data_IF_411225636761
#
_entry.id   IF_411225636761
#
_cell.length_a   1.000
_cell.length_b   1.000
_cell.length_c   1.000
_cell.angle_alpha   90.00
_cell.angle_beta   90.00
_cell.angle_gamma   90.00
#
_symmetry.space_group_name_H-M   'P 1'
#
loop_
_entity.id
_entity.type
_entity.pdbx_description
1 polymer ?
#
# COMPACT_ATOMS: atom_id res chain seq x y z
N UNK A 1 -26.13 -49.55 -41.05
CA UNK A 1 -24.64 -49.28 -41.23
C UNK A 1 -23.86 -48.79 -39.62
N UNK A 2 -23.31 -49.73 -39.48
CA UNK A 2 -22.08 -49.48 -38.48
C UNK A 2 -21.20 -48.68 -38.83
N UNK A 3 -20.09 -47.73 -38.54
CA UNK A 3 -18.89 -47.99 -37.32
C UNK A 3 -18.26 -46.70 -36.88
N UNK A 4 -17.95 -46.56 -35.59
CA UNK A 4 -17.50 -45.16 -35.33
C UNK A 4 -15.57 -45.58 -35.84
N UNK A 5 -15.27 -44.20 -35.84
CA UNK A 5 -13.84 -43.98 -35.92
C UNK A 5 -13.92 -42.74 -35.24
N UNK A 6 -13.11 -42.48 -33.64
CA UNK A 6 -11.90 -42.76 -32.86
C UNK A 6 -10.95 -41.92 -32.94
N UNK A 7 -10.93 -41.01 -32.34
CA UNK A 7 -9.68 -40.81 -31.27
C UNK A 7 -9.59 -39.60 -30.90
N UNK A 8 -9.55 -39.99 -29.47
CA UNK A 8 -8.35 -40.70 -28.48
C UNK A 8 -7.70 -39.33 -27.29
N UNK A 9 -8.75 -39.42 -26.39
CA UNK A 9 -8.18 -39.13 -25.00
C UNK A 9 -7.07 -38.10 -24.69
N UNK A 10 -7.43 -36.81 -24.41
CA UNK A 10 -6.28 -35.96 -23.27
C UNK A 10 -6.67 -36.11 -21.52
N UNK A 11 -5.63 -37.51 -21.64
CA UNK A 11 -5.40 -37.68 -19.99
C UNK A 11 -6.18 -35.94 -18.89
N UNK A 12 -6.77 -36.37 -17.96
CA UNK A 12 -6.71 -35.39 -17.11
C UNK A 12 -5.99 -34.59 -16.49
N UNK A 13 -5.83 -32.91 -16.13
CA UNK A 13 -5.54 -32.38 -15.23
C UNK A 13 -5.93 -32.30 -13.95
N UNK A 14 -6.28 -33.11 -12.99
CA UNK A 14 -6.77 -32.93 -11.61
C UNK A 14 -5.67 -31.84 -11.06
N UNK A 15 -6.32 -30.98 -11.45
CA UNK A 15 -5.16 -29.61 -9.99
C UNK A 15 -5.76 -29.65 -8.80
N UNK A 16 -4.94 -30.62 -8.10
CA UNK A 16 -5.28 -30.75 -6.77
C UNK A 16 -5.36 -29.01 -6.36
N UNK A 17 -6.50 -28.94 -5.56
CA UNK A 17 -6.90 -27.94 -4.57
C UNK A 17 -5.82 -28.07 -3.60
N UNK A 18 -4.36 -27.52 -3.60
CA UNK A 18 -3.58 -27.18 -2.30
C UNK A 18 -4.37 -26.61 -1.81
N UNK A 19 -4.37 -26.83 -0.37
CA UNK A 19 -4.69 -26.83 0.67
C UNK A 19 -3.99 -25.39 1.31
N UNK A 20 -4.67 -24.74 1.39
CA UNK A 20 -4.32 -22.91 1.58
C UNK A 20 -4.16 -23.32 3.43
N UNK A 21 -3.15 -23.91 3.77
CA UNK A 21 -2.63 -23.73 4.83
C UNK A 21 -2.71 -21.65 5.29
N UNK A 22 -4.11 -21.55 5.75
CA UNK A 22 -3.86 -20.56 6.08
C UNK A 22 -2.87 -20.19 7.18
N UNK A 23 -2.28 -19.72 6.78
CA UNK A 23 -0.49 -18.92 7.36
C UNK A 23 -1.58 -17.22 7.67
N UNK A 24 -2.31 -16.95 8.31
CA UNK A 24 -2.72 -15.69 8.82
C UNK A 24 -1.62 -14.69 8.80
N UNK A 25 -1.49 -14.23 7.57
CA UNK A 25 -0.46 -12.75 7.70
C UNK A 25 -1.50 -11.90 8.08
N UNK A 26 -0.84 -11.21 8.93
CA UNK A 26 -1.51 -10.06 9.38
C UNK A 26 -1.52 -8.80 8.53
N UNK A 27 -2.39 -8.73 8.29
CA UNK A 27 -3.49 -7.82 7.47
C UNK A 27 -2.76 -6.60 8.35
N UNK A 28 -1.83 -5.65 7.76
CA UNK A 28 -0.98 -4.33 7.53
C UNK A 28 -2.31 -4.27 6.70
N UNK A 29 -2.86 -2.78 6.86
CA UNK A 29 -3.94 -2.25 6.12
C UNK A 29 -2.59 -1.64 4.73
N UNK A 30 -3.15 -2.27 3.39
CA UNK A 30 -2.02 -2.48 2.41
C UNK A 30 -2.78 -0.72 1.59
N UNK A 31 -2.12 -0.43 1.44
CA UNK A 31 -1.99 1.16 0.71
C UNK A 31 -2.52 0.72 -0.63
N UNK A 32 -3.81 1.65 -1.48
CA UNK A 32 -4.71 1.32 -2.09
C UNK A 32 -4.04 1.98 -3.91
N UNK A 33 -3.16 1.69 -4.62
CA UNK A 33 -2.54 2.22 -5.71
C UNK A 33 -3.90 2.28 -6.58
N UNK A 34 -3.89 4.12 -6.92
CA UNK A 34 -4.73 4.30 -8.00
C UNK A 34 -4.02 4.70 -9.35
N UNK A 35 -4.52 3.40 -10.71
CA UNK A 35 -3.56 3.32 -11.98
C UNK A 35 -3.79 5.20 -12.68
N UNK A 36 -3.35 5.62 -13.29
CA UNK A 36 -3.58 6.75 -13.92
C UNK A 36 -3.97 6.48 -14.81
N UNK A 37 -3.73 5.62 -15.59
CA UNK A 37 -4.19 5.30 -17.00
C UNK A 37 -3.93 5.65 -18.13
N UNK A 38 -4.96 5.78 -19.33
CA UNK A 38 -4.59 6.46 -20.45
C UNK A 38 -4.57 8.42 -20.06
N UNK A 39 -4.92 8.37 -18.91
CA UNK A 39 -4.52 10.14 -19.09
C UNK A 39 -3.41 10.60 -18.90
N UNK A 40 -2.27 9.24 -18.55
CA UNK A 40 -0.93 9.82 -18.10
C UNK A 40 -0.25 9.43 -19.65
N UNK A 41 0.05 10.72 -20.35
CA UNK A 41 0.77 10.48 -21.63
C UNK A 41 2.02 11.24 -21.59
N UNK A 42 2.75 11.54 -20.41
CA UNK A 42 3.69 12.11 -20.48
C UNK A 42 4.67 11.27 -20.02
N UNK A 43 5.47 10.85 -20.69
CA UNK A 43 7.00 9.41 -19.90
C UNK A 43 7.74 10.14 -18.98
N UNK A 44 7.61 9.61 -17.63
CA UNK A 44 8.14 9.88 -16.18
C UNK A 44 9.94 10.25 -16.70
N UNK A 45 10.31 8.78 -17.95
CA UNK A 45 11.59 9.12 -18.53
C UNK A 45 12.41 10.32 -19.16
N UNK A 46 11.07 11.29 -19.80
CA UNK A 46 11.32 12.73 -20.61
C UNK A 46 11.82 13.43 -19.34
N UNK A 47 11.68 13.77 -18.65
CA UNK A 47 12.06 14.61 -17.57
C UNK A 47 12.70 14.04 -16.32
N UNK A 48 12.95 13.15 -15.95
CA UNK A 48 13.54 12.91 -14.65
C UNK A 48 14.91 11.07 -15.37
N UNK A 49 15.86 11.52 -14.70
CA UNK A 49 16.98 10.57 -15.45
C UNK A 49 16.78 9.08 -14.20
N UNK A 50 16.51 7.92 -14.71
CA UNK A 50 16.54 6.60 -13.42
C UNK A 50 14.98 7.11 -12.10
N UNK A 51 14.05 7.86 -12.72
CA UNK A 51 12.82 7.91 -11.67
C UNK A 51 12.41 6.13 -11.21
N UNK A 52 11.83 6.10 -10.08
CA UNK A 52 11.09 4.96 -9.95
C UNK A 52 10.12 4.61 -11.07
N UNK A 53 10.00 3.27 -11.18
CA UNK A 53 9.11 2.64 -11.86
C UNK A 53 8.43 1.81 -11.53
N UNK A 54 7.41 0.44 -11.87
CA UNK A 54 6.41 -0.21 -11.06
C UNK A 54 6.24 -0.14 -10.23
N UNK A 55 5.58 -1.15 -9.70
CA UNK A 55 5.13 -0.76 -8.20
C UNK A 55 6.41 -0.69 -7.37
N UNK A 56 6.48 1.27 -6.88
CA UNK A 56 7.94 1.54 -6.40
C UNK A 56 6.95 1.74 -4.26
N UNK A 57 7.96 1.43 -3.70
CA UNK A 57 7.85 2.25 -2.06
C UNK A 57 8.21 3.54 -1.93
N UNK A 58 7.74 4.37 -1.91
CA UNK A 58 7.74 6.03 -1.81
C UNK A 58 7.30 6.69 -0.29
N UNK A 59 8.38 7.33 0.50
CA UNK A 59 8.18 7.91 1.54
C UNK A 59 7.20 6.86 2.45
N UNK A 60 7.54 5.39 2.21
CA UNK A 60 6.75 4.36 3.28
C UNK A 60 5.46 3.71 2.57
N UNK A 61 5.32 4.22 1.57
CA UNK A 61 3.67 4.03 0.93
C UNK A 61 3.95 3.47 -0.59
N UNK A 62 3.08 2.74 -1.13
CA UNK A 62 2.96 1.77 -2.50
C UNK A 62 2.18 3.29 -3.36
N UNK A 63 3.65 3.39 -4.26
CA UNK A 63 2.71 3.67 -5.65
C UNK A 63 2.74 2.69 -6.84
N UNK A 64 2.20 2.70 -7.84
CA UNK A 64 1.67 1.84 -9.20
C UNK A 64 2.08 3.12 -10.00
N UNK A 65 4.00 3.11 -10.49
CA UNK A 65 4.51 3.82 -11.70
C UNK A 65 4.49 2.78 -12.97
N UNK A 66 3.85 1.76 -12.62
CA UNK A 66 4.16 0.27 -14.21
C UNK A 66 3.90 1.30 -15.35
N UNK A 67 3.05 1.99 -15.43
CA UNK A 67 2.45 2.83 -16.76
C UNK A 67 3.85 3.49 -17.28
N UNK A 68 4.17 4.11 -16.64
CA UNK A 68 6.17 5.16 -16.85
C UNK A 68 5.64 6.61 -17.23
N UNK A 69 4.43 6.75 -17.23
CA UNK A 69 3.88 7.79 -17.74
C UNK A 69 3.22 8.82 -16.34
N UNK A 70 3.63 9.83 -16.29
CA UNK A 70 2.88 11.24 -15.37
C UNK A 70 1.48 12.08 -16.24
N UNK A 71 0.59 12.57 -15.59
CA UNK A 71 -0.63 13.42 -16.07
C UNK A 71 0.16 15.00 -16.22
N UNK A 72 0.40 15.75 -16.87
CA UNK A 72 0.75 16.56 -17.12
C UNK A 72 -0.73 17.97 -17.47
N UNK A 73 -0.88 18.75 -16.20
CA UNK A 73 -1.98 19.10 -16.64
C UNK A 73 -1.39 20.49 -16.93
N UNK A 74 -2.32 21.30 -18.39
CA UNK A 74 -1.83 22.71 -18.48
C UNK A 74 -2.95 23.52 -18.04
N UNK A 75 -2.74 24.61 -17.93
CA UNK A 75 -4.17 25.79 -17.38
C UNK A 75 -5.06 25.47 -17.61
N UNK A 76 -5.78 25.92 -16.63
CA UNK A 76 -6.87 25.66 -17.41
C UNK A 76 -7.49 23.75 -16.94
N UNK A 77 -6.72 23.21 -17.53
CA UNK A 77 -7.04 21.44 -17.12
C UNK A 77 -7.40 20.51 -15.45
N UNK A 78 -7.98 19.67 -16.18
CA UNK A 78 -8.20 18.57 -14.89
C UNK A 78 -8.42 17.54 -15.06
N UNK A 79 -8.07 16.44 -14.27
CA UNK A 79 -7.93 15.20 -14.18
C UNK A 79 -8.67 14.04 -12.76
N UNK A 80 -9.87 13.18 -13.31
CA UNK A 80 -10.52 12.61 -12.11
C UNK A 80 -10.53 11.11 -12.16
N UNK A 81 -9.95 10.88 -10.81
CA UNK A 81 -9.73 9.85 -10.77
C UNK A 81 -10.97 9.35 -9.62
N UNK A 82 -11.90 8.27 -10.49
CA UNK A 82 -13.57 7.75 -9.48
C UNK A 82 -13.07 6.42 -9.09
N UNK A 83 -13.14 6.08 -7.69
CA UNK A 83 -13.65 4.82 -7.51
C UNK A 83 -14.40 4.69 -6.07
N UNK A 84 -14.23 3.67 -5.48
CA UNK A 84 -14.74 3.17 -3.89
C UNK A 84 -13.72 3.38 -2.93
N UNK A 85 -13.28 4.19 -2.22
CA UNK A 85 -12.16 3.97 -1.06
C UNK A 85 -12.62 3.90 0.12
N UNK A 86 -13.43 3.15 0.75
CA UNK A 86 -13.66 2.96 2.06
C UNK A 86 -12.59 3.12 3.18
N UNK A 87 -13.15 3.77 4.57
CA UNK A 87 -11.78 3.60 5.56
C UNK A 87 -10.60 4.23 4.75
N UNK A 88 -10.61 5.59 3.96
CA UNK A 88 -9.32 6.40 3.72
C UNK A 88 -9.16 7.21 5.13
N UNK A 89 -8.16 7.38 5.19
CA UNK A 89 -6.93 8.09 6.18
C UNK A 89 -6.48 9.09 5.94
N UNK A 90 -5.65 8.93 4.38
CA UNK A 90 -5.20 10.05 3.60
C UNK A 90 -5.07 9.69 2.39
N UNK A 91 -5.33 10.56 1.25
CA UNK A 91 -4.67 10.71 -0.20
C UNK A 91 -2.82 11.23 -0.21
N UNK A 92 -2.41 9.97 -1.20
CA UNK A 92 -0.88 10.79 -1.52
C UNK A 92 -1.03 10.45 -2.59
N UNK A 93 -0.41 12.04 -3.60
CA UNK A 93 -0.02 12.38 -4.34
C UNK A 93 1.35 12.21 -4.64
N UNK A 94 1.90 11.86 -5.39
CA UNK A 94 2.64 11.88 -5.98
C UNK A 94 3.21 13.45 -7.05
N UNK A 95 3.37 14.87 -6.66
CA UNK A 95 2.95 16.10 -7.31
C UNK A 95 4.50 17.29 -7.46
N UNK A 96 4.61 17.57 -8.39
CA UNK A 96 4.86 18.37 -8.73
C UNK A 96 4.56 19.28 -9.72
N UNK A 97 5.24 20.79 -9.66
CA UNK A 97 4.82 22.08 -10.82
C UNK A 97 6.13 22.10 -11.64
N UNK A 98 5.91 22.36 -13.17
CA UNK A 98 6.42 22.95 -13.98
C UNK A 98 6.20 24.39 -14.77
N UNK A 99 7.37 25.27 -14.82
CA UNK A 99 7.53 26.24 -15.27
C UNK A 99 7.53 27.51 -13.66
N UNK A 100 7.31 27.08 -12.55
CA UNK A 100 7.31 28.00 -11.63
C UNK A 100 7.95 28.68 -11.32
N UNK A 101 8.50 29.46 -11.99
CA UNK A 101 9.49 30.43 -11.52
C UNK A 101 8.41 31.52 -10.26
N UNK A 102 10.12 32.48 -9.50
CA UNK A 102 9.80 32.68 -8.18
C UNK A 102 8.50 33.60 -8.10
N UNK A 103 8.05 34.28 -9.32
CA UNK A 103 7.27 35.12 -8.97
C UNK A 103 5.80 34.22 -8.83
N UNK A 104 6.06 32.79 -8.55
CA UNK A 104 4.78 31.99 -8.45
C UNK A 104 4.81 31.72 -6.74
N UNK A 105 5.66 32.11 -6.01
CA UNK A 105 6.00 31.69 -4.95
C UNK A 105 4.71 32.10 -3.86
N UNK A 106 3.78 31.30 -3.21
CA UNK A 106 2.92 31.47 -2.52
C UNK A 106 1.86 31.84 -2.98
N UNK A 107 1.74 31.30 -4.31
CA UNK A 107 0.40 31.77 -5.19
C UNK A 107 -0.06 30.49 -5.41
N UNK A 108 -1.71 30.51 -5.40
CA UNK A 108 -2.52 28.98 -5.34
C UNK A 108 -2.52 29.25 -7.00
N UNK A 109 -1.68 27.73 -7.36
CA UNK A 109 -2.28 27.02 -9.06
C UNK A 109 -2.89 26.10 -9.49
N UNK A 110 -3.17 25.45 -8.59
CA UNK A 110 -4.36 24.14 -8.54
C UNK A 110 -4.89 23.70 -7.19
N UNK A 111 -5.57 22.91 -7.35
CA UNK A 111 -6.81 22.00 -6.06
C UNK A 111 -6.66 20.79 -6.38
N UNK A 112 -6.60 20.24 -5.45
CA UNK A 112 -7.13 18.63 -5.39
C UNK A 112 -7.93 18.67 -4.58
N UNK A 113 -9.33 18.08 -4.79
CA UNK A 113 -10.90 17.67 -4.67
C UNK A 113 -11.16 16.39 -4.14
N UNK A 114 -11.14 15.92 -3.30
CA UNK A 114 -11.78 14.91 -2.54
C UNK A 114 -12.92 14.94 -2.90
N UNK A 115 -13.71 13.77 -3.50
CA UNK A 115 -15.24 14.15 -3.45
C UNK A 115 -15.91 12.56 -2.65
N UNK A 116 -16.61 12.52 -1.67
CA UNK A 116 -17.41 11.82 -0.68
C UNK A 116 -18.64 11.13 -0.78
N UNK A 117 -18.63 10.17 -0.69
CA UNK A 117 -20.02 8.66 -1.08
C UNK A 117 -21.26 9.84 -0.31
N UNK A 118 -20.97 11.06 0.51
CA UNK A 118 -22.38 11.59 1.10
C UNK A 118 -22.75 13.15 0.04
N UNK A 119 -21.83 13.10 -0.87
CA UNK A 119 -21.76 14.06 -2.20
C UNK A 119 -21.17 15.82 -1.40
N UNK A 120 -20.56 14.86 -0.06
CA UNK A 120 -19.89 16.28 0.05
C UNK A 120 -18.27 16.27 -0.28
N UNK A 121 -17.45 17.49 -0.36
CA UNK A 121 -16.24 17.68 -0.97
C UNK A 121 -15.26 18.13 0.42
N UNK A 122 -13.74 17.54 -0.18
CA UNK A 122 -12.69 18.49 0.70
C UNK A 122 -11.76 18.96 -0.25
N UNK A 123 -11.52 20.00 -0.16
CA UNK A 123 -10.61 20.61 -1.37
C UNK A 123 -9.59 20.96 -0.39
N UNK A 124 -8.05 20.92 -1.31
CA UNK A 124 -6.73 21.27 -0.99
C UNK A 124 -6.32 21.99 -1.99
N UNK A 125 -5.93 23.79 -1.50
CA UNK A 125 -5.14 24.24 -2.69
C UNK A 125 -4.04 23.72 -2.73
N UNK A 126 -3.18 23.71 -4.34
CA UNK A 126 -1.98 24.07 -4.32
C UNK A 126 -1.16 24.99 -4.55
N UNK A 127 -0.07 25.50 -3.58
CA UNK A 127 0.45 26.75 -3.71
C UNK A 127 1.98 26.46 -3.55
N UNK A 128 2.52 27.19 -4.53
CA UNK A 128 4.11 26.86 -4.68
C UNK A 128 4.48 27.84 -3.76
N UNK A 129 5.80 26.42 -3.71
CA UNK A 129 6.21 27.13 -2.28
C UNK A 129 5.72 26.69 -0.81
N UNK A 130 4.72 26.66 -1.23
CA UNK A 130 3.99 25.68 -0.06
C UNK A 130 3.75 24.23 0.11
N UNK A 131 2.65 23.61 -0.76
CA UNK A 131 2.31 22.21 -0.60
C UNK A 131 3.22 21.65 -2.08
N UNK A 132 3.33 22.47 -3.08
CA UNK A 132 3.95 22.27 -4.05
C UNK A 132 5.06 22.91 -4.53
N UNK A 133 5.72 22.28 -6.02
CA UNK A 133 7.17 23.14 -6.08
C UNK A 133 7.72 22.60 -7.62
N UNK A 134 8.65 23.11 -8.33
CA UNK A 134 9.39 23.04 -9.24
C UNK A 134 9.76 21.74 -9.30
N UNK A 135 9.34 20.76 -10.30
CA UNK A 135 10.24 19.54 -10.07
C UNK A 135 12.03 19.37 -10.30
N UNK A 136 12.32 20.34 -11.37
CA UNK A 136 13.41 20.68 -11.66
C UNK A 136 14.10 21.44 -10.22
N UNK A 137 14.17 20.95 -9.86
CA UNK A 137 15.11 21.80 -8.39
C UNK A 137 16.68 22.68 -8.32
N UNK A 138 17.10 22.03 -8.98
CA UNK A 138 18.76 22.46 -9.75
C UNK A 138 18.23 23.64 -10.59
N UNK A 139 17.03 24.24 -11.11
CA UNK A 139 16.66 24.73 -11.79
C UNK A 139 16.72 26.73 -11.67
N UNK A 140 17.85 27.43 -12.08
CA UNK A 140 17.94 28.49 -11.36
C UNK A 140 16.57 29.50 -12.04
N UNK A 141 15.91 30.21 -10.77
CA UNK A 141 14.88 31.22 -10.73
C UNK A 141 13.55 30.74 -10.80
N UNK A 142 13.32 29.30 -10.12
CA UNK A 142 12.34 29.06 -9.85
C UNK A 142 12.24 28.60 -8.37
N UNK A 143 10.87 28.41 -7.75
CA UNK A 143 10.48 27.61 -6.71
C UNK A 143 10.65 26.32 -6.31
N UNK A 144 11.91 26.31 -5.91
CA UNK A 144 12.25 24.89 -5.72
C UNK A 144 12.27 24.62 -4.09
N UNK A 145 11.44 24.96 -3.37
CA UNK A 145 11.68 24.92 -1.65
C UNK A 145 10.06 24.82 -1.86
N UNK A 146 9.91 24.16 -0.43
CA UNK A 146 8.24 23.63 0.00
C UNK A 146 8.46 24.13 1.91
N UNK A 147 7.34 24.53 2.25
CA UNK A 147 7.34 24.99 3.70
C UNK A 147 6.10 24.28 4.21
N UNK A 148 5.01 23.53 3.84
CA UNK A 148 4.11 22.60 4.03
C UNK A 148 4.67 21.53 4.65
N UNK A 149 4.14 21.13 5.71
CA UNK A 149 5.03 19.68 6.14
C UNK A 149 4.13 18.32 5.74
N UNK A 150 2.89 18.80 5.00
CA UNK A 150 2.49 18.20 4.61
C UNK A 150 2.72 17.29 3.44
N UNK A 151 3.89 17.90 2.50
CA UNK A 151 4.84 17.37 1.10
C UNK A 151 6.10 17.02 1.77
N UNK A 152 6.33 16.17 1.56
CA UNK A 152 7.75 15.46 1.37
C UNK A 152 8.37 15.05 0.51
N UNK A 153 9.95 15.25 -0.01
CA UNK A 153 10.14 14.49 -0.97
C UNK A 153 11.03 13.47 -0.80
N UNK A 154 10.19 12.39 -1.90
CA UNK A 154 10.05 10.92 -1.50
C UNK A 154 11.12 10.34 -2.80
N UNK A 155 11.92 11.15 -3.75
CA UNK A 155 12.74 10.87 -4.51
C UNK A 155 13.75 12.13 -4.96
N UNK A 156 14.80 11.47 -4.85
CA UNK A 156 15.46 12.43 -5.35
C UNK A 156 16.74 12.38 -6.75
N UNK A 157 16.97 12.70 -7.65
CA UNK A 157 18.00 12.30 -8.73
C UNK A 157 18.24 13.81 -9.64
N UNK A 158 18.58 13.20 -10.79
CA UNK A 158 18.45 14.32 -11.98
C UNK A 158 17.70 14.03 -12.85
N UNK A 159 17.43 15.46 -13.81
CA UNK A 159 16.77 15.83 -14.93
C UNK A 159 17.31 15.26 -15.92
N UNK A 160 16.73 14.43 -16.93
CA UNK A 160 17.27 14.46 -18.39
C UNK A 160 18.67 14.65 -18.70
N UNK A 161 18.30 16.29 -18.41
CA UNK A 161 19.46 17.07 -18.80
C UNK A 161 20.45 17.24 -17.51
N UNK A 162 20.63 16.67 -16.80
CA UNK A 162 21.88 16.38 -16.08
C UNK A 162 21.85 17.65 -14.35
N UNK A 163 20.41 18.42 -14.48
CA UNK A 163 19.92 19.29 -13.51
C UNK A 163 19.47 18.52 -12.31
N UNK A 164 19.75 18.61 -11.01
CA UNK A 164 18.76 18.10 -9.62
C UNK A 164 17.17 18.13 -10.02
N UNK A 165 16.60 17.28 -9.57
CA UNK A 165 15.23 16.69 -9.52
C UNK A 165 14.62 16.21 -8.47
N UNK A 166 13.01 16.56 -8.05
CA UNK A 166 12.62 15.85 -7.06
C UNK A 166 11.18 15.35 -7.36
N UNK A 167 10.73 14.07 -6.67
CA UNK A 167 9.72 14.15 -6.51
C UNK A 167 9.23 14.26 -5.41
N UNK A 168 8.02 15.24 -5.07
CA UNK A 168 7.45 15.05 -4.22
C UNK A 168 6.11 14.46 -3.69
N UNK A 169 5.94 14.11 -2.76
CA UNK A 169 4.90 13.24 -2.05
C UNK A 169 3.97 14.57 -1.30
N UNK A 170 2.54 15.01 -1.56
CA UNK A 170 2.04 15.55 -0.58
C UNK A 170 0.30 14.24 -0.22
N UNK A 171 0.43 14.46 1.54
CA UNK A 171 -0.42 13.97 1.99
C UNK A 171 -1.58 14.77 2.43
N UNK A 172 -2.61 14.38 2.18
CA UNK A 172 -3.56 14.89 2.00
C UNK A 172 -4.42 14.44 3.30
N UNK A 173 -5.27 14.79 4.60
CA UNK A 173 -5.65 13.85 5.47
C UNK A 173 -6.87 13.89 5.25
N UNK A 174 -7.50 12.68 5.59
CA UNK A 174 -8.76 12.33 5.10
C UNK A 174 -9.95 12.31 6.70
N UNK A 175 -11.49 13.45 6.52
CA UNK A 175 -12.00 13.19 7.72
C UNK A 175 -12.04 11.88 7.93
N UNK A 176 -12.02 10.92 8.99
CA UNK A 176 -12.67 9.41 9.28
C UNK A 176 -13.79 9.24 9.49
N UNK A 177 -14.10 8.31 8.46
CA UNK A 177 -15.98 7.91 8.33
C UNK A 177 -16.09 8.22 7.00
N UNK A 178 -15.56 8.45 5.98
CA UNK A 178 -16.08 9.14 4.61
C UNK A 178 -15.57 7.95 3.34
N UNK A 179 -16.12 7.79 2.74
CA UNK A 179 -15.73 6.67 1.32
C UNK A 179 -15.61 7.86 0.54
N UNK A 180 -13.96 8.11 0.06
CA UNK A 180 -13.84 9.18 -1.34
C UNK A 180 -14.40 8.24 -2.62
N UNK A 181 -15.20 8.86 -3.24
CA UNK A 181 -16.04 8.33 -4.69
C UNK A 181 -14.76 8.86 -5.76
N UNK A 182 -14.34 10.38 -5.32
CA UNK A 182 -13.75 10.57 -6.50
C UNK A 182 -12.43 11.70 -6.06
N UNK A 183 -11.12 11.39 -6.64
CA UNK A 183 -9.78 12.50 -6.51
C UNK A 183 -10.20 13.59 -7.73
N UNK A 184 -10.06 14.90 -7.35
CA UNK A 184 -9.69 15.78 -8.56
C UNK A 184 -8.16 16.11 -8.50
N UNK A 185 -7.46 16.41 -9.49
CA UNK A 185 -6.67 17.15 -9.51
C UNK A 185 -6.75 18.15 -11.20
N UNK A 186 -6.85 19.88 -10.38
CA UNK A 186 -6.91 20.79 -11.30
C UNK A 186 -5.80 22.42 -11.33
N UNK A 187 -5.44 22.25 -12.43
CA UNK A 187 -4.71 22.98 -12.65
C UNK A 187 -5.29 24.69 -12.67
N UNK A 188 -5.72 25.35 -11.64
CA UNK A 188 -6.62 26.61 -11.73
C UNK A 188 -5.55 27.49 -12.18
N UNK A 189 -4.73 27.84 -12.82
CA UNK A 189 -3.91 28.90 -12.83
C UNK A 189 -4.24 29.71 -14.10
N UNK A 190 -4.86 30.33 -14.11
CA UNK A 190 -5.30 31.45 -15.34
C UNK A 190 -4.52 31.95 -16.49
N UNK A 191 -3.19 31.94 -16.64
CA UNK A 191 -2.14 32.62 -16.98
C UNK A 191 -1.08 32.02 -17.02
N UNK A 192 0.08 32.15 -17.78
CA UNK A 192 1.66 31.41 -18.15
C UNK A 192 0.82 29.73 -18.81
N UNK A 193 2.30 29.37 -18.58
CA UNK A 193 2.74 28.12 -19.30
C UNK A 193 3.00 26.53 -18.06
N UNK A 194 2.71 27.70 -17.07
CA UNK A 194 2.53 26.32 -15.50
C UNK A 194 2.07 25.16 -16.17
N UNK A 195 2.53 23.54 -15.85
CA UNK A 195 1.76 22.54 -15.58
C UNK A 195 2.05 21.87 -14.42
N UNK A 196 0.78 21.61 -13.73
CA UNK A 196 1.18 20.22 -12.57
C UNK A 196 0.97 19.14 -12.98
N UNK A 197 2.28 18.43 -12.36
CA UNK A 197 2.40 17.18 -13.09
C UNK A 197 2.22 16.18 -11.88
N UNK A 198 1.45 14.72 -11.97
CA UNK A 198 0.70 14.14 -11.17
C UNK A 198 1.90 12.65 -11.76
N UNK A 199 2.54 12.11 -11.11
CA UNK A 199 2.96 11.01 -11.05
C UNK A 199 2.70 9.66 -10.60
N UNK A 200 1.72 9.74 -8.87
CA UNK A 200 1.53 8.37 -9.07
C UNK A 200 -0.11 9.15 -7.54
N UNK A 201 -1.03 8.42 -7.33
CA UNK A 201 -1.74 8.28 -6.48
C UNK A 201 -2.18 7.11 -5.70
N UNK A 202 -2.18 7.12 -4.28
CA UNK A 202 -2.18 6.18 -3.40
C UNK A 202 -3.35 6.63 -2.49
N UNK A 203 -4.58 6.23 -1.90
CA UNK A 203 -4.97 6.06 -0.77
C UNK A 203 -4.62 4.64 0.24
N UNK A 204 -4.48 6.16 1.31
CA UNK A 204 -3.83 4.91 2.58
C UNK A 204 -5.18 4.79 3.33
N UNK A 205 -5.67 3.26 3.69
CA UNK A 205 -6.92 3.06 4.32
C UNK A 205 -6.65 2.72 5.90
N UNK A 206 -7.33 3.57 7.12
CA UNK A 206 -7.06 3.55 8.48
C UNK A 206 -6.30 1.90 8.23
N UNK A 207 -5.73 1.82 9.44
CA UNK A 207 -5.23 0.47 9.61
C UNK A 207 -6.45 0.01 10.80
N UNK A 208 -7.19 -1.26 10.94
CA UNK A 208 -7.66 -1.51 11.73
C UNK A 208 -7.06 -2.88 12.02
N UNK A 209 -5.94 -2.47 13.73
CA UNK A 209 -5.65 -3.51 14.30
C UNK A 209 -6.81 -4.47 14.06
N UNK A 210 -6.50 -5.43 13.88
CA UNK A 210 -6.88 -6.67 14.01
C UNK A 210 -6.54 -7.43 15.26
N UNK A 211 -7.34 -7.45 16.21
CA UNK A 211 -7.26 -8.17 17.48
C UNK A 211 -6.92 -9.85 16.91
N UNK A 212 -6.02 -10.27 17.07
CA UNK A 212 -6.04 -11.72 16.94
C UNK A 212 -7.14 -12.73 17.17
N UNK A 213 -8.15 -12.98 16.51
CA UNK A 213 -8.69 -13.98 17.22
C UNK A 213 -8.14 -15.32 17.26
N UNK A 214 -7.86 -15.79 18.11
CA UNK A 214 -7.82 -17.02 18.67
C UNK A 214 -9.27 -18.00 18.23
N UNK A 215 -9.10 -18.87 17.39
CA UNK A 215 -9.53 -19.43 17.09
C UNK A 215 -9.93 -20.55 17.74
N UNK A 216 -8.60 -20.87 18.29
CA UNK A 216 -9.02 -21.90 19.03
C UNK A 216 -9.35 -22.21 20.73
N UNK A 217 -10.76 -23.16 20.90
CA UNK A 217 -11.06 -22.85 22.32
C UNK A 217 -9.85 -23.03 23.30
N UNK A 218 -9.34 -22.46 23.90
CA UNK A 218 -8.52 -22.58 25.18
C UNK A 218 -7.49 -22.19 24.98
N UNK A 219 -7.05 -21.41 23.74
CA UNK A 219 -5.53 -20.82 23.54
C UNK A 219 -5.92 -19.06 24.25
N UNK A 220 -5.04 -18.36 25.08
CA UNK A 220 -5.12 -17.10 25.28
C UNK A 220 -4.39 -16.45 24.07
N UNK A 221 -4.20 -15.55 23.43
CA UNK A 221 -3.39 -14.89 22.55
C UNK A 221 -2.18 -14.33 22.93
N UNK A 222 -1.57 -14.43 23.97
CA UNK A 222 -1.00 -14.03 24.68
C UNK A 222 0.13 -15.09 25.65
N UNK A 223 -0.12 -16.24 25.74
CA UNK A 223 0.52 -17.61 26.06
C UNK A 223 0.94 -18.26 25.00
N UNK A 224 2.47 -18.54 24.88
CA UNK A 224 3.44 -19.30 24.04
C UNK A 224 2.63 -20.91 24.09
N UNK A 225 2.91 -21.49 22.37
CA UNK A 225 1.51 -22.53 21.82
C UNK A 225 2.06 -23.83 22.89
N UNK A 226 3.38 -23.57 23.30
CA UNK A 226 4.28 -24.39 24.10
C UNK A 226 3.20 -24.92 25.81
N UNK A 227 2.83 -23.91 26.08
CA UNK A 227 2.12 -23.40 27.70
C UNK A 227 0.90 -23.84 27.31
N UNK A 228 -0.12 -23.72 26.01
CA UNK A 228 -1.39 -23.92 26.17
C UNK A 228 -1.96 -25.44 25.28
N UNK A 229 -1.03 -25.99 24.68
CA UNK A 229 -1.19 -27.48 23.97
C UNK A 229 -0.94 -28.27 24.40
N UNK A 230 -2.54 -29.56 25.10
CA UNK A 230 -2.17 -30.55 25.82
C UNK A 230 -1.03 -31.51 24.97
N UNK A 231 -0.49 -31.10 24.09
CA UNK A 231 0.34 -32.00 23.21
C UNK A 231 1.34 -32.67 24.12
N UNK A 232 1.34 -31.92 25.35
CA UNK A 232 2.77 -32.57 26.20
C UNK A 232 2.79 -33.99 27.05
N UNK A 233 1.15 -34.19 26.85
CA UNK A 233 0.12 -35.84 27.18
C UNK A 233 0.57 -36.51 26.33
N UNK A 234 1.38 -36.14 25.31
CA UNK A 234 1.68 -37.20 24.12
C UNK A 234 3.53 -37.53 23.99
N UNK A 235 3.92 -36.59 24.55
CA UNK A 235 5.55 -36.62 23.99
C UNK A 235 5.82 -37.98 24.32
N UNK A 236 6.87 -38.52 23.29
CA UNK A 236 7.40 -39.98 23.65
C UNK A 236 8.75 -39.71 24.51
N UNK A 237 9.07 -40.08 25.43
CA UNK A 237 10.34 -39.68 25.98
C UNK A 237 11.73 -40.83 25.52
N UNK A 238 12.35 -40.15 25.08
CA UNK A 238 13.32 -40.94 24.31
C UNK A 238 14.14 -41.64 24.87
N UNK A 239 14.80 -42.63 25.10
CA UNK A 239 15.55 -43.67 25.92
C UNK A 239 16.75 -42.48 26.25
N UNK A 240 17.26 -41.97 27.40
CA UNK A 240 18.31 -41.50 27.71
C UNK A 240 18.50 -40.18 27.44
N UNK A 241 17.23 -39.53 27.30
CA UNK A 241 16.64 -38.12 26.96
C UNK A 241 16.60 -37.39 28.62
N UNK A 242 17.12 -36.61 29.00
CA UNK A 242 16.43 -35.82 30.26
C UNK A 242 15.64 -34.95 29.69
N UNK A 243 14.21 -35.61 30.23
CA UNK A 243 12.94 -34.71 30.52
C UNK A 243 12.77 -33.23 31.38
N UNK A 244 13.29 -32.23 30.41
CA UNK A 244 13.10 -31.05 31.22
C UNK A 244 11.61 -30.84 31.42
N UNK A 245 10.69 -31.32 30.90
CA UNK A 245 8.65 -31.06 31.00
C UNK A 245 8.68 -31.37 32.58
N UNK A 246 8.50 -30.37 33.32
CA UNK A 246 7.59 -30.42 34.93
C UNK A 246 6.42 -31.33 35.11
N UNK A 247 5.95 -31.37 33.98
CA UNK A 247 4.41 -32.02 34.03
C UNK A 247 4.05 -33.46 33.17
N UNK A 248 5.38 -34.19 32.40
CA UNK A 248 5.16 -35.34 31.77
C UNK A 248 5.05 -36.44 32.64
N UNK A 249 3.85 -37.19 32.60
CA UNK A 249 3.47 -38.20 33.55
C UNK A 249 4.45 -39.37 33.52
N UNK A 250 5.28 -38.93 34.26
CA UNK A 250 6.73 -40.15 34.14
C UNK A 250 5.70 -41.58 34.81
N UNK A 251 6.13 -42.67 33.62
CA UNK A 251 5.51 -43.53 33.60
C UNK A 251 6.18 -44.79 34.54
N UNK A 252 7.33 -44.11 35.20
CA UNK A 252 7.75 -45.02 36.49
C UNK A 252 7.66 -44.48 37.56
N UNK A 253 6.64 -44.73 38.00
CA UNK A 253 6.07 -45.12 39.56
C UNK A 253 6.09 -46.58 39.44
N UNK A 254 6.84 -47.56 39.82
CA UNK A 254 6.94 -48.84 40.45
C UNK A 254 5.83 -48.96 41.57
N UNK A 255 4.99 -48.53 41.60
CA UNK A 255 3.50 -48.72 42.57
C UNK A 255 2.86 -50.05 42.71
N UNK A 256 3.96 -50.98 43.64
CA UNK A 256 3.56 -52.53 43.75
C UNK A 256 1.98 -52.76 43.33
N UNK A 257 1.29 -53.59 43.01
CA UNK A 257 -0.21 -54.32 42.65
C UNK A 257 0.06 -54.90 43.85
N UNK A 258 -0.55 -54.28 45.03
CA UNK A 258 -1.54 -55.52 46.12
C UNK A 258 -2.33 -55.54 45.77
N UNK A 259 -3.10 -56.47 45.64
CA UNK A 259 -4.27 -57.40 46.11
C UNK A 259 -5.64 -56.66 45.55
N UNK A 260 -6.13 -57.19 44.73
CA UNK A 260 -7.59 -57.52 44.75
C UNK A 260 -7.99 -59.04 44.87
N UNK A 261 -8.34 -59.33 46.05
CA UNK A 261 -9.30 -60.70 46.13
C UNK A 261 -10.49 -60.78 45.27
N UNK A 262 -10.19 -61.59 45.02
CA UNK A 262 -11.94 -62.38 44.46
C UNK A 262 -12.01 -63.18 46.00
N UNK A 263 -13.79 -63.11 45.40
CA UNK A 263 -14.45 -63.91 46.09
C UNK A 263 -13.91 -65.58 45.98
#
# INVERSE_FOLDING_TARGET
MNSAIFSKSAKGLILASGLIAASSVVGYAQDVTVALGAQATVPLSSLYASAPSGSASLGGHSFDLSGGNLVSLASGESVTYTGSWSNAQSALLLLNTMNTYLWYDQSVVGTVTLTFSDGTTQRTDLTVGGNVREWRTGAGNTVNWLTDPATTTVWSGSATDGSSAAIDMLTITVAPTKTITAVTVSNINGWGALHLDLAGLTIDPVVVAQTPSCIRPGNSCTTAAADNSQAWKWQPTLPGALNTNPHANNTDKTKSNNGHKTN
#
